data_IF_767726929167
#
_entry.id   IF_767726929167
#
_cell.length_a   1.000
_cell.length_b   1.000
_cell.length_c   1.000
_cell.angle_alpha   90.00
_cell.angle_beta   90.00
_cell.angle_gamma   90.00
#
_symmetry.space_group_name_H-M   'P 1'
#
loop_
_entity.id
_entity.type
_entity.pdbx_description
1 polymer ?
#
# COMPACT_ATOMS: atom_id res chain seq x y z
N UNK A 1 34.86 -22.43 -38.85
CA UNK A 1 34.64 -22.61 -37.85
C UNK A 1 34.37 -20.94 -37.36
N UNK A 2 32.67 -21.12 -36.77
CA UNK A 2 32.35 -19.86 -36.20
C UNK A 2 32.38 -20.08 -34.74
N UNK A 3 32.34 -18.80 -34.08
CA UNK A 3 32.78 -19.18 -33.07
C UNK A 3 31.53 -18.54 -32.07
N UNK A 4 30.77 -18.70 -31.06
CA UNK A 4 29.29 -18.25 -30.85
C UNK A 4 29.53 -17.55 -29.95
N UNK A 5 29.70 -16.89 -28.99
CA UNK A 5 30.17 -15.82 -27.72
C UNK A 5 28.69 -15.94 -27.37
N UNK A 6 28.50 -16.91 -26.16
CA UNK A 6 27.29 -16.86 -25.14
C UNK A 6 27.54 -15.63 -23.96
N UNK A 7 27.28 -14.82 -24.02
CA UNK A 7 26.92 -13.69 -22.97
C UNK A 7 25.62 -14.50 -21.88
N UNK A 8 26.54 -15.09 -20.86
CA UNK A 8 25.27 -15.30 -19.79
C UNK A 8 24.79 -13.92 -18.50
N UNK A 9 24.09 -13.59 -19.13
CA UNK A 9 23.16 -12.64 -17.96
C UNK A 9 22.87 -13.19 -17.32
N UNK A 10 24.06 -13.27 -16.11
CA UNK A 10 23.71 -13.20 -14.88
C UNK A 10 22.68 -12.59 -14.16
N UNK A 11 21.39 -12.41 -14.11
CA UNK A 11 20.76 -12.09 -13.27
C UNK A 11 20.89 -12.25 -11.73
N UNK A 12 21.33 -10.95 -11.61
CA UNK A 12 21.23 -10.93 -9.63
C UNK A 12 20.01 -10.64 -9.34
N UNK A 13 19.26 -11.89 -8.86
CA UNK A 13 18.20 -11.51 -8.11
C UNK A 13 18.43 -10.90 -6.63
N UNK A 14 18.52 -10.09 -6.54
CA UNK A 14 18.34 -9.51 -4.99
C UNK A 14 17.44 -9.63 -4.26
N UNK A 15 17.28 -10.60 -3.74
CA UNK A 15 16.48 -11.25 -2.32
C UNK A 15 16.60 -10.63 -1.22
N UNK A 16 16.41 -9.39 -1.37
CA UNK A 16 16.71 -8.79 0.29
C UNK A 16 14.84 -8.68 1.09
N UNK A 17 15.12 -10.03 1.77
CA UNK A 17 14.30 -9.96 2.90
C UNK A 17 14.82 -9.13 3.64
N UNK A 18 15.24 -7.72 3.80
CA UNK A 18 15.78 -6.27 4.68
C UNK A 18 14.91 -6.21 5.50
N UNK A 19 14.96 -6.26 7.04
CA UNK A 19 13.69 -5.51 7.79
C UNK A 19 13.96 -3.88 7.29
N UNK A 20 12.75 -3.21 7.58
CA UNK A 20 12.83 -1.63 7.21
C UNK A 20 13.89 -1.44 7.82
N UNK A 21 14.69 -0.28 7.25
CA UNK A 21 15.84 0.52 7.69
C UNK A 21 15.55 2.02 8.91
N UNK A 22 15.83 1.68 9.84
CA UNK A 22 15.00 2.18 11.48
C UNK A 22 15.91 3.75 11.63
N UNK A 23 17.05 3.96 10.95
CA UNK A 23 17.85 4.71 10.96
C UNK A 23 17.62 5.78 9.71
N UNK A 24 17.22 7.51 9.90
CA UNK A 24 17.49 7.97 9.16
C UNK A 24 18.88 8.24 8.51
N UNK A 25 19.27 8.33 7.17
CA UNK A 25 20.43 8.34 6.85
C UNK A 25 20.82 10.12 6.48
N UNK A 26 21.97 10.37 6.93
CA UNK A 26 22.70 11.82 6.43
C UNK A 26 22.33 11.64 5.05
N UNK A 27 21.61 13.07 4.75
CA UNK A 27 21.71 13.85 3.20
C UNK A 27 23.53 13.98 2.76
N UNK A 28 23.48 13.55 1.49
CA UNK A 28 24.54 13.66 0.58
C UNK A 28 25.22 15.43 0.48
N UNK A 29 24.12 16.42 0.74
CA UNK A 29 23.89 17.24 0.48
C UNK A 29 22.74 17.92 0.13
N UNK A 30 22.49 19.34 -0.08
CA UNK A 30 21.53 20.17 -0.28
C UNK A 30 21.06 20.29 -1.33
N UNK A 31 20.04 20.99 -1.41
CA UNK A 31 19.22 21.90 -2.58
C UNK A 31 18.12 22.35 -2.02
N UNK A 32 17.50 23.93 -2.81
CA UNK A 32 16.70 24.19 -1.90
C UNK A 32 15.80 24.90 -3.51
N UNK A 33 14.64 24.94 -3.60
CA UNK A 33 13.82 25.04 -4.92
C UNK A 33 12.53 25.73 -4.79
N UNK A 34 12.94 26.60 -5.61
CA UNK A 34 11.59 28.07 -5.47
C UNK A 34 10.55 27.69 -5.88
N UNK A 35 9.84 26.07 -6.55
CA UNK A 35 9.00 25.25 -7.40
C UNK A 35 8.71 24.03 -7.06
N UNK A 36 8.06 23.42 -6.73
CA UNK A 36 8.32 21.82 -7.17
C UNK A 36 9.03 21.47 -8.47
N UNK A 37 9.55 20.17 -8.23
CA UNK A 37 10.44 19.39 -9.19
C UNK A 37 9.35 18.57 -10.32
N UNK A 38 9.20 18.86 -11.46
CA UNK A 38 8.38 17.89 -12.18
C UNK A 38 9.18 16.82 -12.49
N UNK A 39 8.77 15.42 -12.35
CA UNK A 39 9.40 13.97 -12.43
C UNK A 39 8.44 13.53 -13.09
N UNK A 40 8.49 13.24 -14.90
CA UNK A 40 7.95 12.68 -15.75
C UNK A 40 8.83 11.26 -16.22
N UNK A 41 9.91 10.75 -15.56
CA UNK A 41 10.23 9.71 -16.07
C UNK A 41 11.16 8.82 -14.53
N UNK A 42 12.33 8.85 -14.49
CA UNK A 42 12.96 8.29 -13.26
C UNK A 42 13.91 9.60 -12.97
N UNK A 43 13.85 9.74 -11.52
CA UNK A 43 14.81 10.93 -10.46
C UNK A 43 15.55 9.78 -10.04
N UNK A 44 16.80 10.30 -9.86
CA UNK A 44 17.51 10.18 -8.50
C UNK A 44 18.01 11.27 -7.54
N UNK A 45 17.72 11.30 -6.64
CA UNK A 45 18.56 12.20 -6.18
C UNK A 45 19.83 12.72 -5.47
N UNK A 46 20.53 11.18 -5.84
CA UNK A 46 21.67 11.07 -4.87
C UNK A 46 21.84 11.27 -3.38
N UNK A 47 20.79 10.67 -2.77
CA UNK A 47 20.75 11.19 -1.33
C UNK A 47 20.74 12.15 -0.76
N UNK A 48 20.59 13.55 -1.54
CA UNK A 48 20.54 14.76 -1.17
C UNK A 48 19.17 15.71 -0.52
N UNK A 49 19.27 16.19 0.64
CA UNK A 49 18.34 16.70 1.26
C UNK A 49 17.25 18.23 0.00
N UNK A 50 16.41 17.92 0.06
CA UNK A 50 15.59 19.01 -0.61
C UNK A 50 14.66 19.87 0.00
N UNK A 51 14.57 20.90 -0.23
CA UNK A 51 13.65 22.37 0.54
C UNK A 51 13.44 22.96 -0.56
N UNK A 52 12.05 23.90 0.34
CA UNK A 52 11.46 24.64 -0.37
C UNK A 52 12.42 26.04 0.09
N UNK A 53 12.64 27.17 -1.21
CA UNK A 53 12.83 28.55 -0.83
C UNK A 53 12.09 29.78 -1.53
N UNK A 54 11.24 30.42 -0.73
CA UNK A 54 11.21 30.67 1.00
C UNK A 54 10.58 29.18 1.32
N UNK A 55 10.57 29.20 2.43
CA UNK A 55 10.07 27.79 2.86
C UNK A 55 8.32 27.70 2.82
N UNK A 56 7.81 26.97 2.52
CA UNK A 56 6.18 27.17 2.36
C UNK A 56 5.64 26.25 3.14
N UNK A 57 5.85 25.80 4.35
CA UNK A 57 5.53 24.66 5.87
C UNK A 57 4.32 25.52 5.92
N UNK A 58 2.96 25.21 6.04
CA UNK A 58 1.73 26.01 6.70
C UNK A 58 1.07 24.70 7.78
N UNK A 59 1.93 23.71 8.05
CA UNK A 59 1.14 22.42 8.66
C UNK A 59 -0.15 21.75 8.14
N UNK A 60 -1.12 21.68 9.16
CA UNK A 60 -1.88 20.80 8.44
C UNK A 60 -3.41 21.68 7.72
N UNK A 61 -2.61 22.91 6.98
CA UNK A 61 -3.67 23.79 6.45
C UNK A 61 -3.45 23.50 4.92
N UNK A 62 -4.45 22.57 4.10
CA UNK A 62 -4.68 22.19 2.72
C UNK A 62 -3.84 23.36 1.86
N UNK A 63 -3.01 23.13 1.13
CA UNK A 63 -2.35 23.75 0.11
C UNK A 63 -3.18 23.37 -1.16
N UNK A 64 -2.24 24.01 -2.41
CA UNK A 64 -2.03 23.45 -3.78
C UNK A 64 -0.81 22.30 -4.01
N UNK A 65 -1.06 22.06 -5.23
CA UNK A 65 0.09 21.23 -5.69
C UNK A 65 1.29 21.87 -5.86
N UNK A 66 1.26 23.49 -6.29
CA UNK A 66 2.70 23.76 -6.25
C UNK A 66 3.32 24.49 -4.96
N UNK A 67 2.76 23.91 -3.53
CA UNK A 67 3.49 23.97 -2.44
C UNK A 67 4.13 22.61 -2.61
N UNK A 68 4.08 21.45 -3.16
CA UNK A 68 4.92 19.94 -3.34
C UNK A 68 6.42 20.61 -3.78
N UNK A 69 6.81 19.59 -2.84
CA UNK A 69 8.53 19.21 -3.24
C UNK A 69 8.88 18.45 -4.32
N UNK A 70 8.21 17.87 -4.94
CA UNK A 70 7.77 17.08 -6.04
C UNK A 70 6.51 16.83 -6.67
N UNK A 71 6.66 16.75 -7.77
CA UNK A 71 5.30 16.08 -8.79
C UNK A 71 6.01 14.97 -9.59
N UNK A 72 5.50 13.82 -8.99
CA UNK A 72 5.86 12.89 -10.30
C UNK A 72 4.51 12.67 -11.65
N UNK A 73 4.58 12.63 -12.55
CA UNK A 73 3.61 12.24 -13.73
C UNK A 73 3.26 10.17 -13.81
N UNK A 74 2.25 9.88 -13.99
CA UNK A 74 1.93 8.48 -14.28
C UNK A 74 2.99 7.48 -14.94
N UNK A 75 4.00 6.68 -14.31
CA UNK A 75 4.84 6.06 -14.73
C UNK A 75 5.92 6.43 -13.93
N UNK A 76 6.34 7.68 -13.39
CA UNK A 76 7.50 8.19 -13.05
C UNK A 76 7.92 7.77 -11.49
N UNK A 77 9.13 7.96 -11.60
CA UNK A 77 9.57 7.08 -10.05
C UNK A 77 10.78 8.21 -9.80
N UNK A 78 11.08 8.40 -8.35
CA UNK A 78 12.03 9.08 -7.64
C UNK A 78 12.45 8.28 -6.31
N UNK A 79 13.68 8.03 -6.66
CA UNK A 79 14.86 7.45 -6.03
C UNK A 79 15.56 8.03 -4.92
N UNK A 80 16.39 7.52 -3.37
CA UNK A 80 17.43 8.26 -3.09
C UNK A 80 17.21 9.83 -2.71
N UNK A 81 16.04 10.38 -2.16
CA UNK A 81 16.00 11.56 -1.59
C UNK A 81 15.65 11.49 -0.55
N UNK A 82 16.45 12.96 0.59
CA UNK A 82 15.45 13.39 1.66
C UNK A 82 14.90 14.33 1.07
N UNK A 83 13.74 14.51 2.11
CA UNK A 83 12.77 15.47 2.40
C UNK A 83 13.26 16.36 3.59
N UNK A 84 13.25 17.46 3.72
CA UNK A 84 13.50 18.43 5.15
C UNK A 84 12.71 18.73 5.65
N UNK A 85 12.60 19.44 6.88
CA UNK A 85 11.01 20.14 7.14
C UNK A 85 10.58 21.26 6.45
N UNK A 86 11.16 22.18 5.46
CA UNK A 86 11.15 23.09 4.92
C UNK A 86 10.40 22.57 3.43
N UNK A 87 9.46 22.30 3.74
CA UNK A 87 8.36 22.00 2.75
C UNK A 87 6.78 22.09 2.66
N UNK A 88 5.81 22.45 1.82
CA UNK A 88 4.57 23.01 1.83
C UNK A 88 3.90 21.46 2.13
N UNK A 89 4.07 20.60 0.85
CA UNK A 89 3.70 19.48 0.29
C UNK A 89 4.64 18.37 0.53
N UNK A 90 4.59 17.11 0.52
CA UNK A 90 5.49 16.45 -0.10
C UNK A 90 5.72 16.36 -1.18
N UNK A 91 5.21 14.81 -1.83
CA UNK A 91 5.39 14.15 -2.98
C UNK A 91 3.76 13.94 -3.60
N UNK A 92 3.63 14.59 -5.11
CA UNK A 92 2.25 14.41 -5.69
C UNK A 92 2.24 13.57 -6.77
N UNK A 93 1.78 12.42 -6.47
CA UNK A 93 1.80 11.50 -7.37
C UNK A 93 0.68 11.80 -8.51
N UNK A 94 0.53 12.35 -9.54
CA UNK A 94 -0.68 12.40 -10.69
C UNK A 94 -1.33 11.61 -11.13
N UNK A 95 0.08 10.08 -11.52
CA UNK A 95 -0.39 8.87 -11.46
C UNK A 95 0.02 7.71 -10.87
N UNK A 96 0.08 6.85 -11.19
CA UNK A 96 1.10 5.56 -10.65
C UNK A 96 2.34 5.90 -10.44
N UNK A 97 3.09 5.58 -9.23
CA UNK A 97 4.38 6.40 -8.96
C UNK A 97 5.33 5.27 -8.48
N UNK A 98 6.49 5.39 -8.48
CA UNK A 98 7.53 4.41 -7.86
C UNK A 98 8.25 5.63 -6.69
N UNK A 99 8.20 5.08 -5.22
CA UNK A 99 9.27 6.25 -4.40
C UNK A 99 10.14 5.14 -3.89
N UNK A 100 11.20 4.97 -3.82
CA UNK A 100 12.47 4.56 -3.39
C UNK A 100 13.25 4.97 -2.66
N UNK A 101 13.56 4.26 -1.59
CA UNK A 101 14.83 4.70 -0.59
C UNK A 101 14.66 6.80 -0.27
N UNK A 102 13.09 7.02 -0.44
CA UNK A 102 12.74 8.34 0.14
C UNK A 102 12.31 8.74 1.26
N UNK A 103 13.30 9.99 2.19
CA UNK A 103 12.98 10.16 3.85
C UNK A 103 12.69 11.30 4.00
N UNK A 104 11.51 11.56 4.84
CA UNK A 104 11.11 12.39 5.30
C UNK A 104 11.21 13.32 6.68
N UNK A 105 12.30 13.82 6.94
CA UNK A 105 12.83 14.49 8.17
C UNK A 105 11.72 14.95 9.11
N UNK A 106 11.02 15.31 8.41
CA UNK A 106 9.52 16.53 9.30
C UNK A 106 8.47 16.52 7.56
N UNK A 107 7.52 15.32 8.22
CA UNK A 107 6.25 15.85 7.60
C UNK A 107 5.63 17.07 7.72
N UNK A 108 5.16 18.11 6.89
CA UNK A 108 4.50 19.05 6.98
C UNK A 108 2.59 19.31 6.89
N UNK A 109 2.28 18.85 6.39
CA UNK A 109 0.86 18.29 5.97
C UNK A 109 0.84 16.86 5.59
N UNK A 110 1.36 16.17 4.83
CA UNK A 110 1.53 14.96 4.30
C UNK A 110 2.71 14.45 3.68
N UNK A 111 3.49 13.44 3.50
CA UNK A 111 4.64 12.76 3.07
C UNK A 111 4.43 12.60 1.64
N UNK A 112 3.38 12.00 1.02
CA UNK A 112 3.25 11.58 -0.46
C UNK A 112 1.57 11.76 -0.64
N UNK A 113 0.80 12.08 -1.77
CA UNK A 113 -0.42 12.20 -2.07
C UNK A 113 -0.64 11.42 -3.40
N UNK A 114 -1.25 10.20 -3.78
CA UNK A 114 -1.38 9.04 -4.29
C UNK A 114 -2.61 9.41 -4.78
N UNK A 115 -2.45 9.90 -6.44
CA UNK A 115 -3.78 10.04 -7.41
C UNK A 115 -4.00 9.41 -8.46
N UNK A 116 -3.31 7.87 -8.59
CA UNK A 116 -3.95 7.21 -9.75
C UNK A 116 -5.19 6.82 -9.81
N UNK A 117 -5.51 6.18 -10.99
CA UNK A 117 -6.42 5.65 -11.64
C UNK A 117 -6.76 4.13 -10.85
N UNK A 118 -8.08 3.41 -11.57
CA UNK A 118 -8.16 2.31 -10.56
C UNK A 118 -7.28 0.96 -11.40
N UNK A 119 -7.17 -0.01 -11.12
CA UNK A 119 -6.29 -0.75 -11.32
C UNK A 119 -4.73 -0.67 -11.75
N UNK A 120 -4.17 0.36 -11.54
CA UNK A 120 -3.12 1.21 -10.97
C UNK A 120 -2.76 0.74 -9.77
N UNK A 121 -0.92 0.83 -9.85
CA UNK A 121 -0.37 0.11 -8.66
C UNK A 121 0.52 1.43 -8.36
N UNK A 122 0.93 2.38 -7.28
CA UNK A 122 2.27 3.03 -6.89
C UNK A 122 2.65 2.17 -5.93
N UNK A 123 3.92 2.22 -5.70
CA UNK A 123 5.01 1.83 -5.01
C UNK A 123 5.75 2.87 -4.04
N UNK A 124 5.85 2.37 -2.66
CA UNK A 124 6.36 2.81 -1.94
C UNK A 124 7.11 1.63 -1.03
N UNK A 125 9.10 2.01 -1.71
CA UNK A 125 9.94 0.75 -1.26
C UNK A 125 11.13 1.28 -0.67
N UNK A 126 11.24 1.00 0.68
CA UNK A 126 12.18 1.61 1.67
C UNK A 126 11.46 3.16 2.49
N UNK A 127 12.77 3.43 2.23
CA UNK A 127 13.24 4.92 3.00
C UNK A 127 11.79 4.95 4.55
N UNK A 128 11.51 6.17 5.00
CA UNK A 128 10.67 6.87 5.72
C UNK A 128 10.74 8.07 5.98
N UNK A 129 9.43 8.19 6.94
CA UNK A 129 8.93 9.66 7.30
C UNK A 129 8.99 10.07 8.94
N UNK A 130 8.97 10.86 8.96
CA UNK A 130 8.37 11.55 10.88
C UNK A 130 7.88 12.90 10.93
N UNK A 131 7.29 13.10 11.88
CA UNK A 131 5.96 13.64 12.43
C UNK A 131 5.03 14.28 11.83
N UNK A 132 4.51 12.98 11.55
CA UNK A 132 3.44 12.89 10.55
C UNK A 132 2.16 13.29 11.28
N UNK A 133 1.78 14.89 11.33
CA UNK A 133 0.71 15.01 12.67
C UNK A 133 -0.82 14.10 12.62
N UNK A 134 -1.12 13.88 11.14
CA UNK A 134 -2.66 12.90 10.91
C UNK A 134 -2.28 12.30 9.73
N UNK A 135 -1.23 12.16 9.14
CA UNK A 135 -1.12 11.03 8.00
C UNK A 135 0.27 11.62 7.52
N UNK A 136 0.62 10.11 6.82
CA UNK A 136 2.35 9.98 6.41
C UNK A 136 1.53 9.68 4.84
N UNK A 137 1.06 9.24 4.51
CA UNK A 137 0.84 8.84 3.01
C UNK A 137 -1.02 9.44 2.92
N UNK A 138 -1.08 9.94 1.71
CA UNK A 138 -3.15 10.55 1.74
C UNK A 138 -3.17 9.86 0.00
N UNK A 139 -4.00 8.55 0.32
CA UNK A 139 -4.58 8.19 -1.05
C UNK A 139 -6.08 8.83 -1.49
N UNK A 140 -6.18 9.58 -2.69
CA UNK A 140 -7.25 10.07 -3.42
C UNK A 140 -7.59 9.17 -4.23
N UNK A 141 -6.65 8.61 -4.99
CA UNK A 141 -6.41 7.98 -6.06
C UNK A 141 -7.40 6.76 -5.91
N UNK A 142 -7.71 5.30 -6.47
CA UNK A 142 -8.31 4.54 -7.05
C UNK A 142 -6.82 3.57 -6.91
N UNK A 143 -7.03 1.91 -6.89
CA UNK A 143 -6.45 1.11 -7.57
C UNK A 143 -5.59 0.63 -6.08
N UNK A 144 -4.28 0.40 -6.21
CA UNK A 144 -3.39 0.08 -4.89
C UNK A 144 -2.30 1.18 -4.56
N UNK A 145 -2.28 1.45 -3.48
CA UNK A 145 -0.99 1.74 -3.25
C UNK A 145 -0.24 0.24 -2.09
N UNK A 146 1.16 0.17 -2.85
CA UNK A 146 2.27 -0.91 -2.35
C UNK A 146 3.12 -0.53 -1.12
N UNK A 147 3.13 -0.21 0.27
CA UNK A 147 4.14 0.25 0.60
C UNK A 147 4.80 -1.34 1.79
N UNK A 148 6.30 -1.06 1.27
CA UNK A 148 7.11 -2.18 1.82
C UNK A 148 8.57 -1.96 2.44
N UNK A 149 8.78 -2.08 3.34
CA UNK A 149 10.40 -1.94 3.85
C UNK A 149 10.54 -0.50 4.16
N UNK A 150 9.16 0.23 4.58
CA UNK A 150 9.21 1.69 5.27
C UNK A 150 9.15 1.98 6.55
N UNK A 151 9.63 2.97 7.18
CA UNK A 151 10.03 3.12 8.61
C UNK A 151 8.85 4.56 9.15
N UNK A 152 8.08 4.64 9.86
CA UNK A 152 7.06 5.36 10.47
C UNK A 152 7.73 5.79 11.61
N UNK A 153 7.95 7.05 12.44
CA UNK A 153 8.09 7.27 13.87
C UNK A 153 6.85 8.48 13.93
N UNK A 154 6.50 8.88 15.21
CA UNK A 154 5.40 9.90 15.07
C UNK A 154 4.46 10.54 14.32
N UNK A 155 3.50 9.64 14.35
CA UNK A 155 2.62 9.56 12.79
C UNK A 155 1.18 9.56 13.33
N UNK A 156 0.34 10.18 13.03
CA UNK A 156 -1.24 9.76 13.09
C UNK A 156 -1.31 8.57 12.43
N UNK A 157 -1.42 8.20 11.19
CA UNK A 157 -1.73 7.04 10.30
C UNK A 157 -0.61 7.08 9.33
N UNK A 158 -0.26 5.97 8.49
CA UNK A 158 1.03 5.70 7.78
C UNK A 158 0.08 5.88 6.36
N UNK A 159 -1.38 5.30 6.56
CA UNK A 159 -2.02 5.55 4.71
C UNK A 159 -3.09 5.94 4.89
N UNK A 160 -4.08 7.06 4.91
CA UNK A 160 -5.78 6.81 4.77
C UNK A 160 -6.42 6.70 3.19
N UNK A 161 -7.26 6.24 3.10
CA UNK A 161 -7.96 6.54 1.79
C UNK A 161 -9.11 7.53 2.42
N UNK A 162 -8.82 8.21 1.22
CA UNK A 162 -9.73 9.58 1.22
C UNK A 162 -11.39 9.55 1.96
N UNK A 163 -11.57 10.49 3.56
CA UNK A 163 -12.65 10.06 3.77
C UNK A 163 -14.00 11.00 3.46
N UNK A 164 -13.39 12.11 2.55
CA UNK A 164 -14.48 13.13 1.87
C UNK A 164 -14.38 13.94 1.25
N UNK A 165 -13.54 13.29 0.28
CA UNK A 165 -13.43 14.25 -1.07
C UNK A 165 -14.47 14.26 -1.84
N UNK A 166 -14.06 15.38 -3.27
CA UNK A 166 -15.30 15.78 -3.74
C UNK A 166 -16.10 14.91 -4.78
N UNK A 167 -14.43 13.87 -4.97
CA UNK A 167 -15.62 13.14 -5.84
C UNK A 167 -14.86 11.82 -5.45
N UNK A 168 -15.33 11.61 -4.29
CA UNK A 168 -15.02 10.16 -3.54
C UNK A 168 -15.59 8.82 -3.62
N UNK A 169 -15.28 8.04 -3.19
CA UNK A 169 -15.49 6.60 -3.77
C UNK A 169 -14.40 5.58 -3.61
N UNK A 170 -14.38 4.50 -4.31
CA UNK A 170 -12.79 3.36 -4.01
C UNK A 170 -13.00 2.43 -5.88
N UNK A 171 -12.32 1.40 -5.13
CA UNK A 171 -12.04 0.83 -4.05
C UNK A 171 -10.56 0.91 -3.98
N UNK A 172 -10.14 1.40 -2.61
CA UNK A 172 -8.82 1.58 -2.41
C UNK A 172 -7.94 0.60 -1.50
N UNK A 173 -6.99 -0.20 -2.36
CA UNK A 173 -6.68 -1.19 -1.92
C UNK A 173 -5.16 -0.99 -1.18
N UNK A 174 -4.59 -1.54 -0.14
CA UNK A 174 -3.59 -1.06 0.49
C UNK A 174 -2.81 -1.94 1.12
N UNK A 175 -1.55 -2.01 0.61
CA UNK A 175 -0.61 -3.24 0.67
C UNK A 175 0.58 -3.15 1.81
N UNK A 176 0.80 -3.90 3.02
CA UNK A 176 1.52 -3.07 3.97
C UNK A 176 2.55 -3.95 4.05
N UNK A 177 4.18 -4.20 3.68
CA UNK A 177 5.02 -5.54 4.30
C UNK A 177 6.11 -5.54 4.59
N UNK A 178 6.54 -5.54 5.89
CA UNK A 178 8.36 -5.41 6.11
C UNK A 178 8.04 -4.09 7.20
N UNK A 179 7.09 -3.29 7.68
CA UNK A 179 7.17 -2.08 7.87
C UNK A 179 6.89 -1.84 9.45
N UNK A 180 8.08 -1.03 9.38
CA UNK A 180 8.43 -0.51 10.91
C UNK A 180 7.75 0.68 11.32
N UNK A 181 6.51 0.53 12.60
CA UNK A 181 6.27 1.73 12.75
C UNK A 181 5.94 2.13 14.40
N UNK A 182 6.56 3.24 14.52
CA UNK A 182 6.61 3.60 16.39
C UNK A 182 5.80 5.08 16.82
N UNK A 183 5.80 5.26 17.75
CA UNK A 183 4.96 6.70 18.60
C UNK A 183 4.05 7.25 17.34
N UNK A 184 3.02 5.96 17.57
CA UNK A 184 1.70 6.52 16.39
C UNK A 184 0.82 5.78 16.11
N UNK A 185 0.20 6.30 15.18
CA UNK A 185 -1.73 5.92 14.85
C UNK A 185 -1.77 4.29 14.19
N UNK A 186 -2.36 4.04 13.43
CA UNK A 186 -2.81 2.75 12.90
C UNK A 186 -1.81 3.33 11.57
N UNK A 187 -1.23 2.37 11.21
CA UNK A 187 -0.92 1.65 9.49
C UNK A 187 -1.70 2.26 8.59
N UNK A 188 -3.09 1.55 8.45
CA UNK A 188 -4.26 2.02 7.22
C UNK A 188 -5.22 2.37 7.60
N UNK A 189 -5.95 3.76 7.01
CA UNK A 189 -7.74 3.99 7.44
C UNK A 189 -8.17 4.03 6.21
N UNK A 190 -9.00 2.84 5.64
CA UNK A 190 -9.95 2.77 4.94
C UNK A 190 -11.24 2.39 4.83
N UNK A 191 -12.41 2.90 3.54
CA UNK A 191 -13.27 3.01 3.44
C UNK A 191 -13.84 1.76 3.27
N UNK A 192 -14.77 0.71 4.12
CA UNK A 192 -15.50 -0.43 3.95
C UNK A 192 -16.77 -0.18 2.76
N UNK A 193 -17.13 1.23 2.86
CA UNK A 193 -18.45 0.72 2.10
C UNK A 193 -18.17 1.32 0.69
N UNK A 194 -16.60 1.66 0.76
CA UNK A 194 -16.57 2.10 -0.95
C UNK A 194 -15.42 0.87 -1.41
N UNK A 195 -15.67 -0.59 -0.71
CA UNK A 195 -14.95 -2.08 -1.08
C UNK A 195 -13.07 -1.08 -0.85
N UNK A 196 -12.80 -0.74 -0.14
CA UNK A 196 -11.21 -0.64 0.03
C UNK A 196 -10.95 -1.92 0.75
N UNK A 197 -9.61 -2.27 0.89
CA UNK A 197 -9.43 -3.38 1.62
C UNK A 197 -7.51 -2.42 2.10
N UNK A 198 -7.28 -3.32 3.17
CA UNK A 198 -6.01 -2.92 4.08
C UNK A 198 -5.60 -4.56 4.01
N UNK A 199 -4.89 -4.49 3.69
CA UNK A 199 -3.05 -5.97 4.10
C UNK A 199 -1.99 -5.96 4.48
N UNK A 200 -1.98 -6.32 5.58
CA UNK A 200 -0.62 -5.74 6.43
C UNK A 200 0.41 -7.29 6.84
N UNK A 201 1.60 -7.56 6.40
CA UNK A 201 2.12 -8.58 6.61
C UNK A 201 3.42 -8.39 7.29
N UNK A 202 4.00 -9.16 8.03
CA UNK A 202 5.11 -9.30 8.19
C UNK A 202 5.88 -7.66 9.18
N UNK A 203 4.76 -6.95 9.56
CA UNK A 203 5.35 -5.45 9.83
C UNK A 203 4.74 -5.58 11.25
N UNK A 204 5.31 -4.15 12.56
CA UNK A 204 5.07 -3.98 13.44
C UNK A 204 4.43 -2.56 13.74
N UNK A 205 3.86 -2.26 14.68
CA UNK A 205 3.20 -0.97 15.44
C UNK A 205 3.31 -0.91 16.82
N UNK A 206 4.35 -1.00 17.51
CA UNK A 206 4.38 -0.61 18.91
C UNK A 206 3.38 -0.98 19.85
N UNK A 207 1.95 -0.53 19.80
CA UNK A 207 0.90 -0.34 19.98
C UNK A 207 -0.28 -0.88 19.94
N UNK A 208 0.56 -1.91 18.99
CA UNK A 208 -0.53 -2.94 18.43
C UNK A 208 -1.38 -2.18 17.11
N UNK A 209 -1.50 -0.90 16.85
CA UNK A 209 -2.57 -0.28 15.99
C UNK A 209 -2.42 -0.79 14.84
N UNK A 210 -3.00 -1.53 14.20
CA UNK A 210 -2.95 -2.48 12.93
C UNK A 210 -3.72 -1.33 11.90
N UNK A 211 -5.01 -1.28 12.04
CA UNK A 211 -5.79 -0.42 10.82
C UNK A 211 -7.27 0.35 12.03
N UNK A 212 -7.46 0.75 11.06
CA UNK A 212 -8.73 1.55 11.20
C UNK A 212 -9.86 1.02 9.99
N UNK A 213 -11.23 1.68 10.43
CA UNK A 213 -12.21 0.88 9.27
C UNK A 213 -13.15 2.28 9.14
N UNK A 214 -13.92 2.77 8.34
CA UNK A 214 -14.40 4.13 8.36
C UNK A 214 -15.47 3.81 7.70
N UNK A 215 -16.66 4.62 7.18
CA UNK A 215 -17.76 5.22 6.39
C UNK A 215 -17.07 6.24 5.66
N UNK A 216 -16.74 6.07 4.28
CA UNK A 216 -16.29 7.47 3.89
C UNK A 216 -17.73 7.58 3.02
N UNK A 217 -17.60 8.80 2.90
CA UNK A 217 -18.28 10.02 2.54
C UNK A 217 -18.08 11.18 1.01
N UNK A 218 -19.29 11.35 -0.05
CA UNK A 218 -18.82 12.57 -1.08
C UNK A 218 -18.41 13.79 0.09
N UNK A 219 -17.61 14.75 -0.67
CA UNK A 219 -17.58 15.70 0.03
C UNK A 219 -19.03 16.89 0.03
N UNK A 220 -19.28 17.34 0.85
CA UNK A 220 -20.55 18.48 1.99
C UNK A 220 -21.62 17.06 1.56
N UNK A 221 -21.42 15.62 2.13
CA UNK A 221 -22.44 14.40 2.23
C UNK A 221 -22.50 14.30 3.26
N UNK A 222 -22.07 14.91 3.83
CA UNK A 222 -21.88 14.48 5.73
C UNK A 222 -20.15 14.67 5.94
N UNK A 223 -20.47 13.27 6.91
CA UNK A 223 -19.02 13.57 7.72
C UNK A 223 -18.28 12.05 7.16
N UNK A 224 -16.81 11.40 7.12
CA UNK A 224 -16.40 10.44 7.38
C UNK A 224 -16.54 9.75 9.08
N UNK A 225 -16.76 8.56 9.13
CA UNK A 225 -17.04 8.46 10.29
C UNK A 225 -16.25 6.33 10.77
N UNK A 226 -15.44 6.66 11.33
CA UNK A 226 -14.93 5.50 12.49
C UNK A 226 -15.91 4.61 12.77
N UNK A 227 -15.70 2.97 12.15
CA UNK A 227 -16.91 2.43 12.96
C UNK A 227 -15.85 1.07 13.31
N UNK A 228 -15.06 1.16 13.18
CA UNK A 228 -14.10 -0.16 13.96
C UNK A 228 -12.64 0.21 13.71
N UNK A 229 -11.75 -0.81 14.65
CA UNK A 229 -10.48 -0.78 14.55
C UNK A 229 -10.21 -2.40 14.47
N UNK A 230 -8.28 -2.65 13.88
CA UNK A 230 -8.30 -4.33 14.02
C UNK A 230 -8.84 -4.66 12.89
N UNK A 231 -7.88 -5.86 12.51
CA UNK A 231 -8.55 -6.84 11.29
C UNK A 231 -10.14 -7.46 11.45
N UNK A 232 -10.57 -7.57 10.48
CA UNK A 232 -12.29 -7.61 10.33
C UNK A 232 -12.21 -9.26 9.57
N UNK A 233 -11.12 -9.16 8.64
CA UNK A 233 -11.47 -11.17 7.64
C UNK A 233 -12.00 -10.32 6.42
N UNK A 234 -12.35 -9.39 6.36
CA UNK A 234 -13.24 -9.08 4.78
C UNK A 234 -12.66 -8.14 4.11
N UNK A 235 -12.21 -6.73 5.14
CA UNK A 235 -11.65 -5.40 4.12
C UNK A 235 -10.32 -4.92 5.06
N UNK A 236 -10.24 -5.50 6.44
CA UNK A 236 -8.65 -5.55 6.78
C UNK A 236 -8.08 -6.89 7.14
N UNK A 237 -7.24 -7.14 6.68
CA UNK A 237 -5.99 -8.46 6.88
C UNK A 237 -4.81 -8.48 7.30
N UNK A 238 -4.66 -8.92 8.43
CA UNK A 238 -3.37 -9.04 9.15
C UNK A 238 -2.80 -10.30 9.13
N UNK A 239 -1.39 -10.46 9.16
CA UNK A 239 -0.18 -11.52 9.41
C UNK A 239 0.94 -11.38 9.60
N UNK A 240 1.74 -12.16 10.55
CA UNK A 240 3.00 -11.98 11.10
C UNK A 240 3.01 -10.36 11.54
N UNK A 241 2.29 -9.89 12.27
CA UNK A 241 2.40 -8.07 12.88
C UNK A 241 2.58 -8.48 14.34
N UNK A 242 3.31 -7.44 15.04
CA UNK A 242 3.78 -7.72 16.32
C UNK A 242 4.03 -6.32 16.82
N UNK A 243 3.64 -6.19 18.17
CA UNK A 243 3.84 -5.22 19.22
C UNK A 243 5.16 -4.68 19.51
N UNK A 244 6.07 -5.45 19.10
CA UNK A 244 7.80 -5.11 19.85
C UNK A 244 8.40 -4.63 18.16
N UNK A 245 8.83 -3.64 17.56
CA UNK A 245 9.56 -2.69 17.17
C UNK A 245 11.17 -2.87 17.13
N UNK A 246 11.68 -4.18 17.15
CA UNK A 246 12.46 -4.28 17.70
C UNK A 246 13.12 -4.08 16.00
N UNK A 247 14.49 -3.21 16.09
CA UNK A 247 15.24 -3.06 14.77
C UNK A 247 16.19 -4.14 14.43
N UNK A 248 15.85 -5.19 13.76
CA UNK A 248 16.16 -6.34 13.15
C UNK A 248 17.65 -7.05 14.02
N UNK A 249 16.95 -8.46 14.13
CA UNK A 249 17.89 -9.60 14.25
C UNK A 249 17.04 -10.74 14.12
N UNK A 250 16.87 -11.85 13.03
CA UNK A 250 16.07 -12.94 12.89
C UNK A 250 16.04 -13.90 14.36
N UNK A 251 14.76 -13.74 14.97
CA UNK A 251 14.86 -13.89 15.96
C UNK A 251 13.76 -15.28 16.21
N UNK A 252 13.58 -16.67 16.02
CA UNK A 252 12.69 -17.54 16.34
C UNK A 252 11.63 -16.91 16.81
N UNK A 253 10.65 -16.72 16.93
CA UNK A 253 9.07 -16.51 17.63
C UNK A 253 9.13 -17.52 18.96
N UNK A 254 10.00 -17.01 19.86
CA UNK A 254 9.59 -17.61 21.38
C UNK A 254 7.46 -17.07 21.59
N UNK A 255 7.24 -18.82 21.70
CA UNK A 255 6.15 -18.73 22.02
C UNK A 255 5.18 -17.87 23.74
N UNK A 256 4.78 -16.81 23.42
CA UNK A 256 4.29 -16.64 25.09
C UNK A 256 2.88 -16.84 24.88
N UNK A 257 2.40 -17.83 25.45
CA UNK A 257 1.09 -18.54 24.94
C UNK A 257 0.07 -17.94 26.42
N UNK A 258 -0.75 -16.73 25.67
CA UNK A 258 -1.62 -16.27 27.02
C UNK A 258 -3.15 -16.49 25.69
N UNK A 259 -4.03 -16.92 27.36
CA UNK A 259 -5.14 -17.82 27.12
C UNK A 259 -5.78 -17.08 26.75
N UNK A 260 -6.43 -17.96 25.18
CA UNK A 260 -8.07 -17.07 24.89
C UNK A 260 -9.20 -17.93 25.33
N UNK A 261 -9.50 -17.12 26.30
CA UNK A 261 -11.14 -17.04 27.17
C UNK A 261 -12.35 -17.58 25.66
N UNK A 262 -13.24 -18.69 25.52
CA UNK A 262 -13.87 -19.84 24.60
C UNK A 262 -15.10 -19.38 25.10
N UNK A 263 -15.76 -18.06 24.82
CA UNK A 263 -16.93 -17.26 24.81
C UNK A 263 -17.98 -18.36 24.04
N UNK A 264 -18.88 -19.73 24.20
CA UNK A 264 -19.46 -19.99 23.43
C UNK A 264 -20.76 -19.32 23.31
N UNK A 265 -21.13 -18.57 21.63
CA UNK A 265 -22.36 -18.45 21.72
C UNK A 265 -23.00 -19.32 20.47
N UNK A 266 -24.70 -19.50 21.00
CA UNK A 266 -25.19 -20.55 20.01
C UNK A 266 -25.82 -19.74 18.62
N UNK A 267 -25.49 -20.80 17.19
CA UNK A 267 -26.40 -20.58 16.18
C UNK A 267 -27.98 -21.19 16.09
N UNK A 268 -28.65 -20.03 16.30
CA UNK A 268 -30.12 -20.39 15.88
C UNK A 268 -30.75 -19.97 14.17
N UNK A 269 -31.11 -21.63 14.13
CA UNK A 269 -31.49 -21.55 12.87
C UNK A 269 -32.99 -20.68 12.33
N UNK A 270 -32.97 -20.30 10.99
CA UNK A 270 -34.09 -19.35 11.04
C UNK A 270 -34.47 -20.11 9.23
N UNK A 271 -35.26 -20.79 9.13
CA UNK A 271 -35.65 -21.10 7.92
C UNK A 271 -37.04 -19.99 7.01
N UNK A 272 -36.57 -19.92 5.57
CA UNK A 272 -37.64 -19.11 5.12
C UNK A 272 -37.61 -19.78 3.48
N UNK A 273 -38.82 -19.93 3.04
CA UNK A 273 -38.44 -20.29 1.61
C UNK A 273 -39.32 -19.41 0.76
N UNK A 274 -39.31 -19.20 -0.64
CA UNK A 274 -40.27 -18.62 -1.61
C UNK A 274 -39.49 -18.34 -3.03
N UNK A 275 -40.25 -19.19 -3.98
CA UNK A 275 -39.52 -19.55 -5.28
C UNK A 275 -39.56 -18.38 -5.83
N UNK A 276 -39.77 -17.67 -7.20
CA UNK A 276 -39.65 -18.08 -8.55
C UNK A 276 -39.21 -17.12 -9.67
N UNK A 277 -38.61 -17.42 -10.56
CA UNK A 277 -38.45 -17.72 -11.89
C UNK A 277 -39.07 -15.99 -12.16
N UNK A 278 -38.11 -15.02 -13.09
CA UNK A 278 -37.46 -15.48 -14.72
C UNK A 278 -36.07 -14.37 -14.30
N UNK A 279 -35.57 -14.27 -15.46
CA UNK A 279 -34.90 -14.40 -16.42
C UNK A 279 -33.69 -15.08 -17.18
N UNK A 280 -33.61 -15.81 -18.32
CA UNK A 280 -31.83 -15.98 -18.63
C UNK A 280 -32.02 -15.22 -19.85
N UNK A 281 -30.53 -14.63 -19.66
CA UNK A 281 -29.59 -14.47 -21.47
C UNK A 281 -28.19 -14.67 -21.79
N UNK A 282 -28.55 -15.53 -22.16
CA UNK A 282 -26.81 -16.35 -22.64
C UNK A 282 -26.06 -15.16 -23.04
N UNK A 283 -24.46 -15.64 -23.09
CA UNK A 283 -23.98 -15.89 -24.65
C UNK A 283 -23.02 -17.10 -24.60
N UNK A 284 -23.30 -18.09 -24.86
CA UNK A 284 -22.10 -18.81 -26.34
C UNK A 284 -20.55 -18.75 -25.22
N UNK A 285 -20.93 -20.32 -24.95
CA UNK A 285 -19.76 -21.05 -23.88
C UNK A 285 -18.95 -21.38 -25.26
N UNK A 286 -17.31 -21.93 -24.56
CA UNK A 286 -16.33 -22.12 -25.38
C UNK A 286 -15.68 -23.28 -24.40
N UNK A 287 -15.55 -24.50 -24.49
CA UNK A 287 -14.88 -25.24 -23.51
C UNK A 287 -13.50 -25.56 -23.70
N UNK A 288 -12.36 -24.68 -22.76
CA UNK A 288 -11.43 -24.64 -22.98
C UNK A 288 -10.47 -25.97 -22.78
N UNK A 289 -10.63 -26.83 -23.26
CA UNK A 289 -10.05 -28.11 -23.23
C UNK A 289 -8.20 -27.50 -23.59
N UNK A 290 -7.59 -27.62 -22.47
CA UNK A 290 -5.94 -27.17 -22.83
C UNK A 290 -5.50 -27.32 -21.07
N UNK A 291 -4.30 -26.63 -20.77
CA UNK A 291 -3.59 -26.50 -19.96
C UNK A 291 -2.77 -25.30 -19.66
N UNK A 292 -3.01 -24.87 -18.63
CA UNK A 292 -2.39 -23.30 -18.40
C UNK A 292 -0.67 -23.25 -18.04
N UNK A 293 0.00 -22.79 -18.85
CA UNK A 293 1.44 -22.73 -18.62
C UNK A 293 1.61 -22.07 -17.62
N UNK A 294 3.03 -22.18 -16.55
CA UNK A 294 3.52 -21.82 -16.02
C UNK A 294 2.98 -20.10 -15.32
N UNK A 295 2.61 -19.53 -14.46
CA UNK A 295 2.25 -18.26 -14.19
C UNK A 295 0.97 -18.00 -14.38
N UNK A 296 0.44 -18.18 -15.25
CA UNK A 296 -1.48 -18.39 -16.15
C UNK A 296 -2.44 -18.58 -15.57
N UNK A 297 -3.36 -17.53 -15.24
CA UNK A 297 -4.56 -17.70 -14.54
C UNK A 297 -5.14 -19.71 -14.48
N UNK A 298 -5.33 -20.32 -13.67
CA UNK A 298 -6.18 -21.70 -13.34
C UNK A 298 -7.46 -21.90 -12.67
N UNK A 299 -8.25 -20.88 -12.14
CA UNK A 299 -8.65 -20.63 -11.15
C UNK A 299 -9.67 -19.02 -10.37
N UNK A 300 -10.54 -18.93 -9.84
CA UNK A 300 -11.05 -18.21 -9.51
C UNK A 300 -12.43 -18.00 -9.87
N UNK A 301 -13.69 -16.80 -9.00
CA UNK A 301 -14.72 -16.38 -9.39
C UNK A 301 -14.92 -16.03 -11.03
N UNK A 302 -15.91 -16.42 -11.57
CA UNK A 302 -15.65 -16.07 -12.96
C UNK A 302 -15.05 -16.87 -14.14
N UNK A 303 -13.98 -17.08 -13.72
CA UNK A 303 -12.59 -17.69 -14.77
C UNK A 303 -13.43 -18.79 -15.33
N UNK A 304 -13.31 -18.83 -16.68
CA UNK A 304 -14.38 -19.96 -17.63
C UNK A 304 -12.95 -20.92 -18.36
N UNK A 305 -11.63 -20.47 -17.82
CA UNK A 305 -10.74 -20.97 -18.71
C UNK A 305 -10.34 -22.33 -18.01
N UNK A 306 -9.23 -23.10 -18.76
CA UNK A 306 -8.35 -24.21 -18.30
C UNK A 306 -8.00 -23.87 -16.59
N UNK A 307 -8.45 -25.14 -16.29
CA UNK A 307 -8.09 -25.34 -14.54
C UNK A 307 -6.82 -25.93 -14.08
N UNK A 308 -6.00 -26.82 -15.01
CA UNK A 308 -4.97 -27.65 -14.52
C UNK A 308 -3.96 -26.57 -15.19
N UNK A 309 -2.96 -27.05 -14.86
CA UNK A 309 -1.31 -26.41 -15.46
C UNK A 309 -0.70 -27.52 -15.96
N UNK A 310 -0.07 -26.77 -16.98
CA UNK A 310 1.02 -27.37 -17.84
C UNK A 310 2.24 -27.95 -17.13
N UNK A 311 2.91 -27.44 -16.27
CA UNK A 311 3.78 -27.30 -15.13
C UNK A 311 3.42 -26.51 -14.25
N UNK A 312 3.90 -27.43 -12.57
CA UNK A 312 3.47 -26.83 -11.36
C UNK A 312 2.23 -27.50 -10.79
N UNK A 313 1.42 -26.41 -10.35
CA UNK A 313 0.10 -26.90 -8.89
C UNK A 313 -0.51 -25.19 -9.61
N UNK A 314 -1.72 -25.43 -9.23
CA UNK A 314 -2.44 -24.46 -9.28
C UNK A 314 -2.86 -24.16 -8.19
N UNK A 315 -2.32 -22.92 -7.84
CA UNK A 315 -2.09 -21.96 -6.34
C UNK A 315 -3.62 -21.03 -5.88
N UNK A 316 -3.86 -21.20 -5.46
CA UNK A 316 -4.85 -19.96 -4.88
C UNK A 316 -4.45 -18.81 -4.42
N UNK A 317 -4.48 -17.68 -5.35
CA UNK A 317 -4.04 -16.45 -4.57
C UNK A 317 -5.56 -15.96 -4.00
N UNK A 318 -6.42 -15.87 -4.41
CA UNK A 318 -7.74 -15.13 -3.93
C UNK A 318 -8.49 -15.68 -4.21
N UNK A 319 -10.31 -15.35 -4.27
CA UNK A 319 -11.16 -15.84 -4.25
C UNK A 319 -11.77 -15.91 -5.83
N UNK A 320 -10.89 -14.68 -6.74
CA UNK A 320 -11.33 -14.02 -8.21
C UNK A 320 -9.99 -14.49 -8.85
N UNK A 321 -9.05 -15.53 -8.22
CA UNK A 321 -7.37 -15.56 -9.09
C UNK A 321 -7.25 -16.80 -8.30
N UNK A 322 -6.59 -17.76 -9.12
CA UNK A 322 -5.65 -18.90 -8.84
C UNK A 322 -4.72 -18.54 -9.83
N UNK A 323 -3.41 -19.35 -9.62
CA UNK A 323 -2.64 -19.19 -10.50
C UNK A 323 -1.30 -20.55 -10.23
N UNK A 324 -0.61 -20.71 -11.68
CA UNK A 324 -0.29 -21.91 -11.87
C UNK A 324 0.92 -21.62 -11.29
N UNK A 325 1.83 -22.17 -10.15
CA UNK A 325 3.28 -22.31 -9.57
C UNK A 325 3.78 -23.31 -9.55
N UNK A 326 5.15 -23.14 -9.62
CA UNK A 326 5.77 -24.08 -9.53
C UNK A 326 5.70 -25.64 -8.70
#
# INVERSE_FOLDING_TARGET
>A
MKCVVIFALAGAAIGVNGAATTTFPQASGETALPTPLVVSGSFDGGMKRYNRFPDTCQGQKETDEAAAMFIVEDGGSISNVVIGAAQGEGIHCRGACTLTNVWWEKVCEDAATFKQSAGKTSYVIGGGARGASDKVFQFNGRGTVSIKDFYAEDYGKVIRSCGDCTANGGPRHVIIDGVVAKDGGVLCGINTNFGDTCRISNSCQDSGKSCDRYTGVVKGNGSSKKIGSGPDGSSCFVTNFTETCSSGSGGNPTTTTRKTTTTKTSTKTSTKTSTKTSTQSTPTGGSGSGTVPLYGQCGGNGYNGPTKCAQGTCKFSNEWYSQCLP
#
